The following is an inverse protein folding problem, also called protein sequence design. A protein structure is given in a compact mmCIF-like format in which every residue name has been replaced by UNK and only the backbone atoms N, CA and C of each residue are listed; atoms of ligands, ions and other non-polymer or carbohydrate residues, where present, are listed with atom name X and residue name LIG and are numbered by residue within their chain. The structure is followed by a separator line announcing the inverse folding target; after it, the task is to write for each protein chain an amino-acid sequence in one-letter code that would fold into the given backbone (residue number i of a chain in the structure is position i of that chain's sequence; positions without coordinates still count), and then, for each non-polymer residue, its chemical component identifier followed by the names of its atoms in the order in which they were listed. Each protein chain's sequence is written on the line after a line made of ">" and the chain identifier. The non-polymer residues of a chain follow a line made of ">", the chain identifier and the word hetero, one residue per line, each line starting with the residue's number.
data_IF_069704928617
#
_entry.id   IF_069704928617
#
_cell.length_a   1.000
_cell.length_b   1.000
_cell.length_c   1.000
_cell.angle_alpha   90.00
_cell.angle_beta   90.00
_cell.angle_gamma   90.00
#
_symmetry.space_group_name_H-M   'P 1'
#
loop_
_entity.id
_entity.type
_entity.pdbx_description
1 polymer ?
#
# COMPACT_ATOMS: atom_id res chain seq x y z
N UNK A 1 -15.18 -6.31 10.18
CA UNK A 1 -14.57 -5.48 10.44
C UNK A 1 -14.41 -4.96 9.67
N UNK A 2 -14.10 -3.44 8.58
CA UNK A 2 -13.38 -2.69 7.48
C UNK A 2 -11.56 -2.99 7.74
N UNK A 3 -11.11 -3.63 6.85
CA UNK A 3 -10.06 -3.29 6.99
C UNK A 3 -9.00 -1.88 6.82
N UNK A 4 -8.19 -1.38 6.69
CA UNK A 4 -7.53 -0.13 6.11
C UNK A 4 -6.04 -0.58 6.02
N UNK A 5 -6.26 -0.24 4.25
CA UNK A 5 -5.02 -0.06 3.41
C UNK A 5 -4.45 1.23 3.42
N UNK A 6 -2.95 0.67 3.96
CA UNK A 6 -2.25 1.65 4.79
C UNK A 6 -1.26 2.20 3.52
N UNK A 7 -0.97 2.61 2.39
CA UNK A 7 -0.12 2.73 1.44
C UNK A 7 0.94 3.67 1.10
N UNK A 8 2.52 3.44 0.47
CA UNK A 8 3.34 4.32 0.52
C UNK A 8 3.50 4.88 -0.83
N UNK A 9 2.91 6.32 -0.72
CA UNK A 9 2.35 6.85 -1.81
C UNK A 9 3.26 7.00 -3.10
N UNK A 10 4.85 7.23 -2.89
CA UNK A 10 5.60 7.56 -3.59
C UNK A 10 6.38 6.26 -4.08
N UNK A 11 6.22 5.04 -3.05
CA UNK A 11 6.93 3.69 -3.31
C UNK A 11 5.69 2.99 -4.25
N UNK A 12 3.99 3.57 -4.35
CA UNK A 12 3.08 3.15 -4.73
C UNK A 12 3.44 3.26 -6.34
N UNK A 13 3.60 4.58 -6.40
CA UNK A 13 3.80 5.19 -8.03
C UNK A 13 4.91 4.69 -8.37
N UNK A 14 5.73 4.17 -8.11
CA UNK A 14 7.25 3.94 -8.83
C UNK A 14 7.41 2.87 -9.35
N UNK A 15 6.61 1.76 -8.26
CA UNK A 15 6.50 0.39 -8.67
C UNK A 15 5.43 0.31 -9.74
N UNK A 16 4.70 1.34 -9.92
CA UNK A 16 3.71 0.48 -11.12
C UNK A 16 4.14 1.84 -12.37
N UNK A 17 4.28 0.68 -13.53
CA UNK A 17 4.69 1.17 -14.27
C UNK A 17 3.65 2.18 -15.17
N UNK A 18 2.84 1.93 -14.95
CA UNK A 18 1.40 3.17 -15.50
C UNK A 18 1.82 4.50 -14.79
N UNK A 19 2.04 4.45 -13.43
CA UNK A 19 1.81 5.57 -12.66
C UNK A 19 3.37 6.14 -13.08
N UNK A 20 4.39 5.26 -12.46
CA UNK A 20 5.72 5.63 -12.82
C UNK A 20 5.89 6.79 -14.24
N UNK A 21 5.57 6.17 -15.45
CA UNK A 21 5.49 6.93 -16.41
C UNK A 21 4.71 8.09 -16.82
N UNK A 22 3.86 8.13 -15.83
CA UNK A 22 2.77 9.45 -15.66
C UNK A 22 3.81 10.21 -14.50
N UNK A 23 4.12 10.24 -13.41
CA UNK A 23 5.06 10.70 -12.99
C UNK A 23 6.37 11.51 -13.37
N UNK A 24 6.87 10.43 -14.21
CA UNK A 24 8.39 10.78 -15.34
C UNK A 24 8.03 12.29 -16.08
N UNK A 25 6.28 12.08 -16.64
CA UNK A 25 6.42 13.16 -17.39
C UNK A 25 5.67 14.27 -16.90
N UNK A 26 5.06 14.66 -15.98
CA UNK A 26 4.29 15.19 -14.73
C UNK A 26 3.99 14.70 -13.59
N UNK A 27 4.58 14.77 -12.29
CA UNK A 27 4.71 14.52 -10.82
C UNK A 27 3.33 14.83 -10.59
N UNK A 28 2.44 15.65 -10.80
CA UNK A 28 1.14 16.35 -10.19
C UNK A 28 0.16 15.08 -10.88
N UNK A 29 0.45 14.49 -12.27
CA UNK A 29 -0.33 13.76 -13.30
C UNK A 29 -0.25 12.24 -12.23
N UNK A 30 0.82 12.02 -12.43
CA UNK A 30 1.23 10.48 -11.59
C UNK A 30 0.35 10.02 -10.66
N UNK A 31 0.69 11.32 -9.13
CA UNK A 31 0.00 11.51 -8.37
C UNK A 31 -1.57 11.19 -8.36
N UNK A 32 -2.30 11.83 -9.31
CA UNK A 32 -3.71 12.12 -9.71
C UNK A 32 -4.18 10.51 -10.02
N UNK A 33 -3.21 10.24 -11.16
CA UNK A 33 -3.64 8.94 -11.62
C UNK A 33 -3.76 7.54 -10.59
N UNK A 34 -2.20 8.14 -9.81
CA UNK A 34 -2.61 6.57 -9.01
C UNK A 34 -3.26 6.52 -7.86
N UNK A 35 -4.27 8.21 -7.02
CA UNK A 35 -4.97 8.63 -5.87
C UNK A 35 -6.34 8.02 -6.64
N UNK A 36 -6.72 8.37 -8.03
CA UNK A 36 -7.48 7.90 -8.71
C UNK A 36 -8.33 6.45 -8.65
N UNK A 37 -7.15 5.71 -9.30
CA UNK A 37 -6.77 4.04 -9.37
C UNK A 37 -7.19 3.46 -7.86
N UNK A 38 -6.51 4.22 -7.00
CA UNK A 38 -6.63 3.50 -5.37
C UNK A 38 -8.04 4.09 -4.84
N UNK A 39 -8.99 5.08 -5.63
CA UNK A 39 -10.10 4.94 -4.76
C UNK A 39 -11.23 4.15 -5.49
N UNK A 40 -10.88 2.72 -5.58
CA UNK A 40 -10.91 1.35 -6.04
C UNK A 40 -11.23 0.52 -4.37
N UNK A 41 -11.15 0.90 -3.64
CA UNK A 41 -11.47 0.59 -2.61
C UNK A 41 -12.50 1.00 -1.95
N UNK A 42 -13.06 2.04 -2.30
CA UNK A 42 -14.52 1.65 -2.36
C UNK A 42 -15.27 1.03 -2.74
N UNK A 43 -15.29 0.13 -3.81
CA UNK A 43 -15.75 -1.03 -4.32
C UNK A 43 -15.61 -2.21 -3.80
N UNK A 44 -14.16 -2.28 -2.79
CA UNK A 44 -14.43 -3.10 -1.82
C UNK A 44 -14.33 -3.31 -0.44
N UNK A 45 -15.23 -1.76 -0.02
CA UNK A 45 -15.41 -1.65 1.07
C UNK A 45 -14.38 -1.47 2.00
N UNK A 46 -13.46 -1.39 1.23
CA UNK A 46 -12.40 -1.52 2.34
C UNK A 46 -11.53 0.51 2.58
N UNK A 47 -10.97 0.38 3.71
CA UNK A 47 -11.05 1.75 3.64
C UNK A 47 -9.12 2.36 3.08
N UNK A 48 -9.53 3.22 2.60
CA UNK A 48 -7.89 3.45 1.54
C UNK A 48 -6.86 4.76 2.53
N UNK A 49 -5.72 4.14 2.91
CA UNK A 49 -5.17 5.89 3.34
C UNK A 49 -3.97 5.82 2.97
N UNK A 50 -3.31 6.68 1.79
CA UNK A 50 -2.16 7.07 1.11
C UNK A 50 -1.33 8.02 1.71
N UNK A 51 -0.10 7.87 2.46
CA UNK A 51 0.80 8.42 2.97
C UNK A 51 1.88 9.12 2.20
N UNK A 52 2.29 10.78 1.83
CA UNK A 52 2.83 10.77 0.82
C UNK A 52 4.13 11.52 1.49
N UNK A 53 5.98 11.55 1.77
CA UNK A 53 6.68 12.18 1.96
C UNK A 53 6.17 13.86 2.38
N UNK A 54 6.21 14.58 2.94
CA UNK A 54 6.23 15.84 2.77
C UNK A 54 7.33 16.51 2.30
N UNK A 55 7.70 17.51 0.76
CA UNK A 55 8.93 18.21 0.27
C UNK A 55 9.11 19.27 1.62
N UNK A 56 8.17 19.63 2.42
CA UNK A 56 8.60 20.65 3.62
C UNK A 56 8.68 20.57 4.79
N UNK A 57 9.55 20.89 5.01
CA UNK A 57 10.34 20.17 6.92
C UNK A 57 9.24 21.51 8.18
N UNK A 58 9.06 22.48 7.48
CA UNK A 58 8.67 23.39 7.98
C UNK A 58 7.05 23.60 8.49
N UNK A 59 6.20 22.50 8.23
CA UNK A 59 4.43 22.74 8.36
C UNK A 59 4.95 21.78 9.52
N UNK A 60 4.32 22.30 10.96
CA UNK A 60 4.15 21.15 12.05
C UNK A 60 2.82 20.42 11.95
N UNK A 61 1.84 20.35 10.89
CA UNK A 61 0.53 19.68 11.01
C UNK A 61 0.95 19.01 9.88
N UNK A 62 -0.30 17.69 9.96
CA UNK A 62 -0.41 16.65 8.96
C UNK A 62 -1.50 17.39 8.22
N UNK A 63 -1.33 17.41 7.03
CA UNK A 63 -2.54 17.78 5.73
C UNK A 63 -2.88 16.48 5.71
N UNK A 64 -4.40 16.53 5.94
CA UNK A 64 -5.18 15.52 5.05
C UNK A 64 -5.95 15.95 4.53
N UNK A 65 -6.65 15.24 3.52
CA UNK A 65 -7.25 15.73 2.34
C UNK A 65 -7.66 14.43 1.78
N UNK A 66 -9.12 14.21 1.01
CA UNK A 66 -10.09 13.27 0.88
C UNK A 66 -10.30 13.47 -0.68
N UNK A 67 -9.40 12.72 -1.20
CA UNK A 67 -9.56 12.68 -2.80
C UNK A 67 -10.31 11.22 -3.34
N UNK A 68 -10.70 11.50 -4.82
CA UNK A 68 -11.53 9.84 -4.42
C UNK A 68 -12.11 8.87 -4.04
N UNK A 69 -12.40 9.33 -2.71
CA UNK A 69 -12.24 7.84 -1.41
C UNK A 69 -11.19 7.95 -0.83
N UNK A 70 -9.89 8.45 -0.95
CA UNK A 70 -8.95 7.69 -0.50
C UNK A 70 -8.69 9.05 0.39
N UNK A 71 -8.54 8.67 1.60
CA UNK A 71 -7.65 9.39 2.42
C UNK A 71 -6.26 9.91 2.66
N UNK A 72 -5.72 11.13 2.10
CA UNK A 72 -4.42 11.24 1.80
C UNK A 72 -3.77 12.11 2.69
N UNK A 73 -2.89 11.29 3.35
CA UNK A 73 -2.18 12.37 4.34
C UNK A 73 -0.77 12.52 3.17
N UNK A 74 -0.20 13.60 4.01
CA UNK A 74 1.16 14.11 3.75
C UNK A 74 1.58 14.58 5.47
N UNK A 75 2.97 13.61 5.26
CA UNK A 75 3.77 13.45 6.48
C UNK A 75 4.04 14.74 6.79
N UNK A 76 4.39 15.39 8.32
CA UNK A 76 4.46 16.50 9.30
C UNK A 76 5.91 16.79 9.34
N UNK A 77 6.06 17.59 9.26
CA UNK A 77 7.45 18.33 9.05
C UNK A 77 8.41 17.95 10.15
N UNK A 78 9.35 17.16 10.06
CA UNK A 78 10.35 16.35 11.06
C UNK A 78 9.54 14.66 11.33
N UNK A 79 8.82 14.61 10.77
CA UNK A 79 8.71 13.15 10.49
C UNK A 79 8.18 12.40 9.15
N UNK A 80 8.97 11.00 8.90
CA UNK A 80 9.13 10.56 7.50
C UNK A 80 7.42 10.01 7.39
N UNK A 81 7.52 9.93 5.79
CA UNK A 81 6.07 8.71 5.86
C UNK A 81 6.02 7.45 6.33
N UNK A 82 7.57 6.81 6.46
CA UNK A 82 7.61 5.90 6.97
C UNK A 82 6.90 5.51 8.73
N UNK A 83 7.45 6.87 9.32
CA UNK A 83 7.31 6.41 10.52
C UNK A 83 5.63 6.65 10.79
N UNK A 84 4.61 7.68 10.29
CA UNK A 84 3.25 7.92 9.90
C UNK A 84 2.38 6.44 9.58
N UNK A 85 3.49 5.52 8.65
CA UNK A 85 2.88 4.53 8.01
C UNK A 85 2.96 3.32 9.18
N UNK A 86 3.90 3.34 9.87
CA UNK A 86 4.35 2.63 10.99
C UNK A 86 3.38 2.87 12.35
N UNK A 87 2.91 3.80 12.35
CA UNK A 87 2.08 4.42 13.51
C UNK A 87 0.89 3.70 13.51
N UNK A 88 0.36 4.24 12.29
CA UNK A 88 -1.34 3.43 11.78
C UNK A 88 -1.19 1.80 11.74
N UNK A 89 -0.07 1.58 11.49
CA UNK A 89 0.28 -0.05 11.75
C UNK A 89 -0.19 -0.42 12.84
N UNK A 90 0.89 0.43 13.72
CA UNK A 90 0.82 -0.07 15.13
C UNK A 90 -1.24 0.05 15.74
N UNK A 91 -1.30 1.51 15.51
CA UNK A 91 -2.89 1.48 16.40
C UNK A 91 -3.35 0.68 15.68
N UNK A 92 -3.52 0.09 14.36
CA UNK A 92 -4.68 -0.79 13.38
C UNK A 92 -4.53 -2.03 13.92
N UNK A 93 -3.60 -2.55 13.86
CA UNK A 93 -2.89 -4.10 14.07
C UNK A 93 -3.20 -4.94 12.91
N UNK A 94 -3.55 -6.03 13.32
CA UNK A 94 -4.60 -6.93 12.61
C UNK A 94 -5.14 -6.70 11.62
N UNK A 95 -6.30 -5.28 11.76
CA UNK A 95 -6.88 -4.22 10.69
C UNK A 95 -6.68 -3.96 9.62
N UNK A 96 -4.84 -4.05 9.34
CA UNK A 96 -4.27 -3.33 8.66
C UNK A 96 -3.92 -3.88 7.73
N UNK A 97 -3.70 -3.62 6.57
CA UNK A 97 -2.90 -3.86 5.14
C UNK A 97 -1.92 -2.82 5.03
N UNK A 98 -0.49 -2.94 5.09
CA UNK A 98 0.52 -1.85 4.55
C UNK A 98 1.28 -2.21 3.13
N UNK A 99 0.96 -1.36 2.55
CA UNK A 99 1.39 -1.54 0.88
C UNK A 99 2.60 -0.90 0.53
N UNK A 100 4.05 -1.58 0.62
CA UNK A 100 5.29 -0.60 0.11
C UNK A 100 6.03 -1.95 -0.21
N UNK A 101 6.81 -1.44 -1.17
CA UNK A 101 8.18 -2.28 -1.45
C UNK A 101 9.07 -2.14 -0.75
N UNK A 102 9.57 -1.24 -0.04
CA UNK A 102 10.60 -1.07 1.27
C UNK A 102 10.22 -2.06 2.87
N UNK A 103 11.49 -2.92 2.47
CA UNK A 103 12.16 -3.93 2.99
C UNK A 103 12.09 -3.31 5.15
N UNK A 104 12.28 -2.31 5.31
CA UNK A 104 12.26 -1.57 6.54
C UNK A 104 11.18 -1.48 6.87
N UNK A 105 9.90 -0.54 6.15
CA UNK A 105 9.00 -0.88 6.57
C UNK A 105 7.86 -1.94 6.62
N UNK A 106 8.20 -2.89 5.82
CA UNK A 106 7.38 -3.79 5.85
C UNK A 106 7.36 -5.11 7.34
N UNK A 107 9.27 -4.58 7.65
CA UNK A 107 9.52 -5.29 9.21
C UNK A 107 8.69 -4.61 10.03
N UNK A 108 8.89 -3.63 9.85
CA UNK A 108 8.25 -2.87 11.12
C UNK A 108 6.43 -2.92 11.36
N UNK A 109 5.79 -2.91 10.23
CA UNK A 109 4.43 -3.12 9.98
C UNK A 109 3.70 -4.45 10.77
N UNK A 110 4.80 -5.55 10.30
CA UNK A 110 4.52 -6.98 10.63
C UNK A 110 5.04 -6.92 12.28
N UNK A 111 6.01 -6.84 12.65
CA UNK A 111 6.21 -6.44 14.58
C UNK A 111 5.03 -5.20 14.97
N UNK A 112 4.41 -4.50 14.23
CA UNK A 112 3.11 -3.88 14.43
C UNK A 112 2.16 -5.06 14.60
N UNK A 113 1.93 -5.99 13.91
CA UNK A 113 0.88 -7.10 14.08
C UNK A 113 0.10 -6.71 12.47
N UNK A 114 0.43 -5.87 11.28
CA UNK A 114 -0.24 -5.55 10.45
C UNK A 114 0.26 -6.55 9.07
N UNK A 115 -0.48 -6.99 8.36
CA UNK A 115 -0.68 -8.28 7.54
C UNK A 115 0.50 -6.92 6.29
N UNK A 116 1.04 -7.31 5.24
CA UNK A 116 1.97 -6.57 4.09
C UNK A 116 1.81 -7.42 2.76
N UNK A 117 1.96 -5.98 2.02
CA UNK A 117 1.87 -6.56 0.26
C UNK A 117 2.68 -5.34 0.05
N UNK A 118 3.43 -6.24 -1.43
CA UNK A 118 4.51 -5.44 -1.99
C UNK A 118 3.17 -4.26 -2.66
N UNK A 119 3.81 -3.62 -3.48
CA UNK A 119 3.11 -2.14 -4.34
C UNK A 119 2.38 -2.77 -5.65
N UNK A 120 3.17 -3.51 -6.32
CA UNK A 120 2.80 -4.16 -7.57
C UNK A 120 2.44 -5.24 -7.08
N UNK A 121 2.56 -6.07 -5.75
CA UNK A 121 1.36 -7.34 -5.76
C UNK A 121 0.44 -6.84 -5.52
N UNK A 122 -0.36 -5.74 -4.89
CA UNK A 122 -1.45 -5.29 -4.67
C UNK A 122 -1.77 -4.45 -5.74
N UNK A 123 -1.22 -4.15 -6.20
CA UNK A 123 -2.05 -3.58 -7.69
C UNK A 123 -2.73 -4.29 -8.74
N UNK A 124 -1.89 -5.49 -8.87
CA UNK A 124 -2.53 -6.56 -9.55
C UNK A 124 -3.63 -7.32 -8.51
N UNK A 125 -3.49 -7.94 -7.47
CA UNK A 125 -4.42 -8.30 -6.80
C UNK A 125 -5.83 -7.38 -7.09
N UNK A 126 -5.70 -6.22 -6.91
CA UNK A 126 -7.18 -5.32 -6.73
C UNK A 126 -7.37 -5.71 -7.97
N UNK A 127 -6.50 -5.28 -9.29
CA UNK A 127 -7.22 -5.52 -10.74
C UNK A 127 -8.02 -6.58 -10.81
N UNK A 128 -7.35 -8.17 -10.82
CA UNK A 128 -7.84 -9.36 -10.69
C UNK A 128 -9.71 -9.17 -10.12
N UNK A 129 -9.79 -8.52 -8.46
CA UNK A 129 -11.15 -8.46 -7.79
C UNK A 129 -11.68 -7.43 -9.03
N UNK A 130 -11.28 -6.66 -9.34
CA UNK A 130 -12.22 -6.16 -10.18
C UNK A 130 -12.86 -6.58 -11.76
N UNK A 131 -11.72 -7.17 -12.51
CA UNK A 131 -12.11 -7.76 -13.36
C UNK A 131 -12.84 -9.13 -13.28
N UNK A 132 -13.39 -9.54 -12.33
CA UNK A 132 -13.60 -10.81 -11.86
C UNK A 132 -13.11 -11.95 -11.60
N UNK A 133 -11.84 -11.74 -11.46
CA UNK A 133 -10.85 -12.90 -11.66
C UNK A 133 -10.96 -13.58 -10.29
N UNK A 134 -10.92 -14.42 -10.15
CA UNK A 134 -9.78 -15.34 -8.67
C UNK A 134 -8.69 -15.12 -9.12
N UNK A 135 -7.78 -15.22 -7.85
CA UNK A 135 -6.20 -14.84 -7.83
C UNK A 135 -6.28 -16.55 -7.68
N UNK A 136 -5.24 -16.59 -9.21
CA UNK A 136 -4.71 -17.97 -9.44
C UNK A 136 -3.32 -18.11 -8.28
N UNK A 137 -3.70 -18.91 -7.11
CA UNK A 137 -2.81 -19.44 -6.30
C UNK A 137 -1.72 -20.29 -6.95
N UNK A 138 -1.76 -20.85 -8.08
CA UNK A 138 -0.67 -21.42 -8.79
C UNK A 138 0.86 -20.42 -9.36
N UNK A 139 0.30 -19.58 -9.58
CA UNK A 139 1.01 -18.37 -10.74
C UNK A 139 1.52 -17.61 -8.95
N UNK A 140 1.30 -17.83 -7.63
CA UNK A 140 1.51 -17.62 -6.45
C UNK A 140 2.66 -18.42 -6.06
N UNK A 141 2.41 -19.97 -6.13
CA UNK A 141 3.55 -20.61 -5.98
C UNK A 141 4.65 -20.96 -6.20
N UNK A 142 4.70 -20.49 -8.04
CA UNK A 142 5.41 -20.57 -9.31
C UNK A 142 6.51 -19.58 -8.68
N UNK A 143 6.22 -19.07 -8.34
CA UNK A 143 6.71 -17.44 -8.12
C UNK A 143 7.81 -17.05 -6.85
N UNK A 144 7.85 -18.00 -5.95
CA UNK A 144 7.99 -18.33 -4.32
C UNK A 144 9.81 -19.02 -4.31
N UNK A 145 10.52 -18.96 -5.40
CA UNK A 145 11.69 -18.85 -5.52
C UNK A 145 12.46 -17.81 -4.96
N UNK A 146 13.14 -18.15 -4.04
CA UNK A 146 13.92 -17.18 -3.20
C UNK A 146 15.13 -16.46 -4.09
N UNK A 147 15.47 -15.46 -4.43
CA UNK A 147 16.12 -14.96 -5.01
C UNK A 147 17.22 -14.62 -4.03
N UNK A 148 18.55 -15.11 -4.02
CA UNK A 148 19.32 -15.45 -3.05
C UNK A 148 19.93 -13.98 -2.63
N UNK A 149 19.41 -14.12 -1.24
CA UNK A 149 19.41 -12.31 -0.65
C UNK A 149 18.32 -12.46 0.57
N UNK A 150 17.53 -13.40 0.34
CA UNK A 150 16.01 -12.99 1.15
C UNK A 150 16.37 -13.82 2.47
N UNK A 151 16.69 -12.75 3.39
CA UNK A 151 16.28 -13.34 5.16
C UNK A 151 14.93 -12.49 5.50
N UNK A 152 13.98 -11.85 4.85
CA UNK A 152 13.58 -11.53 5.28
C UNK A 152 11.35 -12.25 5.59
N UNK A 153 11.53 -12.43 6.30
CA UNK A 153 10.02 -13.31 6.67
C UNK A 153 8.85 -12.44 6.86
N UNK A 154 8.09 -12.71 6.01
CA UNK A 154 6.96 -13.80 6.51
C UNK A 154 6.17 -13.85 4.99
N UNK A 155 6.30 -15.15 5.12
CA UNK A 155 5.10 -15.98 4.08
C UNK A 155 3.75 -16.09 4.52
N UNK A 156 3.46 -15.87 5.72
CA UNK A 156 2.21 -16.02 6.71
C UNK A 156 1.60 -14.80 6.65
N UNK A 157 1.66 -13.66 6.48
CA UNK A 157 1.85 -12.19 7.11
C UNK A 157 1.05 -12.11 5.59
N UNK A 158 1.62 -12.56 4.11
CA UNK A 158 1.14 -12.18 3.20
C UNK A 158 0.07 -13.01 2.56
N UNK A 159 -0.27 -14.39 3.10
CA UNK A 159 -1.52 -15.03 2.65
C UNK A 159 -2.26 -14.20 3.41
N UNK A 160 -1.88 -13.77 4.96
CA UNK A 160 -3.24 -12.97 5.65
C UNK A 160 -3.39 -11.64 5.06
N UNK A 161 -2.91 -10.93 4.36
CA UNK A 161 -3.15 -9.77 3.39
C UNK A 161 -4.00 -10.31 2.26
N UNK A 162 -3.20 -11.69 1.37
CA UNK A 162 -3.90 -11.75 0.04
C UNK A 162 -5.64 -12.76 0.63
N UNK A 163 -5.33 -13.23 1.69
CA UNK A 163 -7.09 -13.72 2.24
C UNK A 163 -8.15 -12.44 2.84
N UNK A 164 -7.39 -11.25 3.66
CA UNK A 164 -7.83 -10.22 3.49
C UNK A 164 -9.00 -9.33 1.97
N UNK A 165 -8.22 -9.61 0.90
CA UNK A 165 -8.08 -8.99 -0.21
C UNK A 165 -9.46 -10.38 -1.02
N UNK A 166 -9.33 -11.27 -0.93
CA UNK A 166 -9.91 -12.77 -1.39
C UNK A 166 -11.42 -12.45 -0.30
N UNK A 167 -12.01 -11.41 0.48
CA UNK A 167 -13.04 -11.54 0.94
C UNK A 167 -13.74 -11.05 -0.10
N UNK A 168 -13.86 -10.18 -1.36
CA UNK A 168 -14.11 -9.70 -2.11
C UNK A 168 -14.51 -10.42 -3.50
N UNK A 169 -14.77 -11.40 -3.12
CA UNK A 169 -15.17 -12.78 -4.65
C UNK A 169 -16.15 -12.79 -4.04
#
# INVERSE_FOLDING_TARGET
>A
MATLWIIDGYNFIRQSRRFAELEARNGARGKEAALRWLGVGRRTGERVCVVFDAYSRLENEMKEDRLHGVRVLASRGGYTADEEIIAMAREKGAAAVVVSSDRAIQEAAVKAGASILKSDEFEREVAKILEGEAPDEEALRARRRPGKGDAFRPPKEKKKALALLKKYQ
#
